data_IF_516418804767
#
_entry.id   IF_516418804767
#
_cell.length_a   1.000
_cell.length_b   1.000
_cell.length_c   1.000
_cell.angle_alpha   90.00
_cell.angle_beta   90.00
_cell.angle_gamma   90.00
#
_symmetry.space_group_name_H-M   'P 1'
#
loop_
_entity.id
_entity.type
_entity.pdbx_description
1 polymer ?
#
# COMPACT_ATOMS: atom_id res chain seq x y z
N UNK A 1 -11.28 -3.23 3.40
CA UNK A 1 -11.11 -2.61 2.40
C UNK A 1 -11.05 -3.19 0.82
N UNK A 2 -11.20 -4.76 1.25
CA UNK A 2 -11.51 -5.66 0.84
C UNK A 2 -12.81 -6.27 0.36
N UNK A 3 -13.26 -6.88 -0.57
CA UNK A 3 -13.79 -8.03 -0.90
C UNK A 3 -14.08 -8.85 0.34
N UNK A 4 -15.26 -9.36 0.84
CA UNK A 4 -15.06 -10.68 1.59
C UNK A 4 -14.56 -11.62 0.71
N UNK A 5 -14.09 -13.19 1.61
CA UNK A 5 -13.44 -14.22 0.49
C UNK A 5 -14.48 -14.64 -0.20
N UNK A 6 -16.10 -14.96 -0.01
CA UNK A 6 -17.17 -15.49 -1.00
C UNK A 6 -16.65 -14.61 -2.27
N UNK A 7 -16.82 -13.12 -2.04
CA UNK A 7 -17.14 -12.30 -3.13
C UNK A 7 -15.65 -11.77 -3.70
N UNK A 8 -14.43 -12.89 -3.42
CA UNK A 8 -13.34 -12.20 -3.94
C UNK A 8 -13.14 -13.89 -4.56
N UNK A 9 -13.15 -15.16 -4.25
CA UNK A 9 -13.98 -16.36 -5.26
C UNK A 9 -14.97 -15.94 -6.26
N UNK A 10 -16.06 -15.53 -5.74
CA UNK A 10 -16.69 -15.48 -7.18
C UNK A 10 -16.26 -14.36 -7.96
N UNK A 11 -15.56 -13.86 -8.24
CA UNK A 11 -14.79 -12.92 -9.02
C UNK A 11 -13.74 -13.21 -9.94
N UNK A 12 -13.11 -14.19 -8.66
CA UNK A 12 -11.96 -15.28 -9.68
C UNK A 12 -12.46 -16.05 -10.43
N UNK A 13 -13.32 -16.74 -10.38
CA UNK A 13 -14.27 -18.04 -10.96
C UNK A 13 -14.59 -17.34 -11.98
N UNK A 14 -15.34 -16.23 -12.03
CA UNK A 14 -15.42 -15.20 -13.26
C UNK A 14 -14.62 -14.86 -14.12
N UNK A 15 -13.65 -14.34 -13.74
CA UNK A 15 -13.05 -13.33 -14.48
C UNK A 15 -11.94 -14.67 -14.86
N UNK A 16 -11.99 -15.95 -14.36
CA UNK A 16 -10.74 -16.69 -15.48
C UNK A 16 -11.70 -17.71 -16.10
N UNK A 17 -12.97 -17.65 -16.31
CA UNK A 17 -14.02 -18.23 -17.13
C UNK A 17 -14.02 -17.42 -18.34
N UNK A 18 -14.19 -15.98 -18.63
CA UNK A 18 -14.29 -15.03 -19.54
C UNK A 18 -12.92 -15.01 -20.14
N UNK A 19 -11.79 -15.08 -19.32
CA UNK A 19 -10.25 -14.93 -20.10
C UNK A 19 -9.79 -16.08 -20.32
N UNK A 20 -10.45 -17.21 -20.37
CA UNK A 20 -10.42 -18.39 -21.17
C UNK A 20 -11.22 -18.33 -22.11
N UNK A 21 -12.54 -17.94 -22.19
CA UNK A 21 -13.33 -17.29 -23.18
C UNK A 21 -12.58 -17.00 -24.48
N UNK A 22 -11.88 -15.86 -24.03
CA UNK A 22 -11.03 -15.27 -24.29
C UNK A 22 -9.95 -15.59 -24.71
N UNK A 23 -8.94 -16.14 -24.64
CA UNK A 23 -7.67 -16.99 -24.63
C UNK A 23 -7.98 -18.07 -25.73
N UNK A 24 -9.27 -19.00 -26.10
CA UNK A 24 -9.74 -19.50 -26.79
C UNK A 24 -10.53 -19.33 -27.88
N UNK A 25 -10.89 -18.31 -28.14
CA UNK A 25 -11.54 -17.59 -29.44
C UNK A 25 -10.28 -16.67 -30.39
N UNK A 26 -9.14 -16.42 -29.44
CA UNK A 26 -8.26 -15.11 -30.23
C UNK A 26 -7.00 -15.80 -29.91
N UNK A 27 -6.25 -17.00 -29.53
CA UNK A 27 -5.20 -17.41 -29.36
C UNK A 27 -4.30 -17.12 -29.01
N UNK A 28 -4.33 -16.08 -27.88
CA UNK A 28 -3.61 -14.78 -27.59
C UNK A 28 -2.39 -15.48 -26.15
N UNK A 29 -2.22 -16.80 -25.98
CA UNK A 29 -1.43 -17.52 -25.06
C UNK A 29 -1.58 -18.17 -24.90
N UNK A 30 -0.55 -19.87 -25.29
CA UNK A 30 -0.48 -20.99 -25.74
C UNK A 30 -1.13 -21.90 -24.61
N UNK A 31 -0.75 -21.58 -23.51
CA UNK A 31 -1.07 -22.47 -22.35
C UNK A 31 -2.96 -22.17 -21.75
N UNK A 32 -3.43 -23.49 -22.13
CA UNK A 32 -5.33 -23.33 -21.90
C UNK A 32 -5.30 -23.28 -20.64
N UNK A 33 -6.61 -22.53 -19.74
CA UNK A 33 -7.01 -22.94 -18.57
C UNK A 33 -8.26 -22.65 -18.42
N UNK A 34 -8.52 -23.00 -17.05
CA UNK A 34 -10.19 -23.57 -17.28
C UNK A 34 -11.11 -23.22 -15.83
N UNK A 35 -9.88 -22.58 -14.54
CA UNK A 35 -10.38 -22.12 -13.67
C UNK A 35 -9.20 -21.24 -13.50
N UNK A 36 -9.63 -20.54 -12.20
CA UNK A 36 -9.29 -19.90 -11.32
C UNK A 36 -7.68 -20.00 -10.84
N UNK A 37 -7.77 -21.19 -10.62
CA UNK A 37 -5.84 -21.59 -9.98
C UNK A 37 -4.76 -22.13 -11.12
N UNK A 38 -5.49 -22.32 -12.10
CA UNK A 38 -4.88 -22.20 -13.45
C UNK A 38 -4.56 -20.93 -13.97
N UNK A 39 -5.60 -19.98 -13.94
CA UNK A 39 -5.44 -18.70 -14.88
C UNK A 39 -4.12 -18.35 -13.71
N UNK A 40 -4.03 -18.51 -12.39
CA UNK A 40 -2.82 -17.67 -12.08
C UNK A 40 -1.59 -18.13 -11.94
N UNK A 41 -1.70 -19.62 -13.08
CA UNK A 41 -0.22 -20.04 -13.08
C UNK A 41 0.26 -19.61 -14.50
N UNK A 42 -0.20 -19.27 -15.20
CA UNK A 42 -0.33 -18.55 -16.45
C UNK A 42 0.47 -17.52 -16.55
N UNK A 43 1.57 -17.21 -17.20
CA UNK A 43 2.74 -16.50 -17.14
C UNK A 43 2.41 -14.92 -16.91
N UNK A 44 2.69 -13.99 -15.97
CA UNK A 44 1.71 -12.32 -15.97
C UNK A 44 2.16 -11.87 -17.20
N UNK A 45 2.99 -11.54 -18.17
CA UNK A 45 2.94 -11.04 -19.37
C UNK A 45 1.76 -11.92 -20.50
N UNK A 46 1.33 -13.16 -20.37
CA UNK A 46 0.60 -13.83 -20.92
C UNK A 46 -0.67 -13.12 -20.17
N UNK A 47 -1.52 -13.22 -19.16
CA UNK A 47 -1.96 -13.08 -18.53
C UNK A 47 -2.66 -11.38 -18.68
N UNK A 48 -1.42 -10.39 -18.92
CA UNK A 48 -1.66 -8.50 -19.62
C UNK A 48 -2.71 -9.03 -21.01
N UNK A 49 -1.30 -9.96 -21.94
CA UNK A 49 -2.15 -9.84 -22.87
C UNK A 49 -3.66 -10.23 -23.11
N UNK A 50 -3.74 -11.38 -22.80
CA UNK A 50 -5.49 -11.84 -22.17
C UNK A 50 -6.25 -10.75 -22.12
N UNK A 51 -6.18 -10.07 -21.37
CA UNK A 51 -6.61 -9.26 -20.58
C UNK A 51 -6.97 -7.74 -21.36
N UNK A 52 -5.56 -7.39 -21.99
CA UNK A 52 -5.76 -6.20 -23.36
C UNK A 52 -6.27 -6.69 -24.18
N UNK A 53 -6.87 -7.83 -24.70
CA UNK A 53 -7.62 -8.49 -25.76
C UNK A 53 -8.87 -8.71 -25.34
N UNK A 54 -9.08 -8.61 -24.67
CA UNK A 54 -10.30 -8.58 -23.82
C UNK A 54 -11.13 -7.17 -23.70
N UNK A 55 -10.26 -6.16 -23.55
CA UNK A 55 -10.98 -4.93 -23.33
C UNK A 55 -10.67 -3.99 -24.30
N UNK A 56 -9.96 -4.44 -25.46
CA UNK A 56 -9.64 -4.03 -27.03
C UNK A 56 -10.57 -4.70 -27.96
N UNK A 57 -11.60 -5.94 -27.11
CA UNK A 57 -13.00 -6.16 -28.16
C UNK A 57 -13.94 -6.45 -26.82
N UNK A 58 -14.49 -6.05 -26.53
CA UNK A 58 -15.39 -5.82 -25.84
C UNK A 58 -17.06 -6.49 -25.84
N UNK A 59 -17.00 -6.76 -27.44
CA UNK A 59 -17.83 -7.37 -28.03
C UNK A 59 -17.85 -9.03 -27.28
N UNK A 60 -16.54 -9.07 -26.74
CA UNK A 60 -16.51 -10.75 -26.24
C UNK A 60 -17.03 -10.99 -25.11
N UNK A 61 -17.08 -9.89 -24.54
CA UNK A 61 -18.16 -10.05 -22.90
C UNK A 61 -19.27 -10.30 -23.72
N UNK A 62 -20.17 -9.67 -24.92
CA UNK A 62 -21.88 -10.01 -25.10
C UNK A 62 -21.69 -11.76 -25.70
N UNK A 63 -20.65 -11.96 -26.69
CA UNK A 63 -20.06 -13.02 -26.67
C UNK A 63 -20.72 -14.16 -25.87
N UNK A 64 -19.74 -14.10 -25.14
CA UNK A 64 -19.47 -15.31 -23.62
C UNK A 64 -20.93 -14.99 -22.63
N UNK A 65 -21.43 -13.70 -22.35
CA UNK A 65 -22.74 -13.83 -21.87
C UNK A 65 -23.88 -14.82 -22.72
N UNK A 66 -24.04 -14.51 -24.06
CA UNK A 66 -25.04 -15.11 -24.90
C UNK A 66 -24.78 -16.75 -25.39
N UNK A 67 -23.21 -16.95 -25.09
CA UNK A 67 -22.52 -18.24 -25.63
C UNK A 67 -23.01 -19.53 -23.85
N UNK A 68 -22.27 -18.62 -23.08
CA UNK A 68 -22.51 -19.02 -22.07
C UNK A 68 -21.73 -20.54 -21.66
N UNK A 69 -20.39 -20.33 -22.29
CA UNK A 69 -19.53 -21.64 -22.45
C UNK A 69 -19.71 -22.52 -20.59
N UNK A 70 -19.48 -21.45 -20.19
CA UNK A 70 -19.23 -22.09 -18.57
C UNK A 70 -20.27 -21.88 -17.83
N UNK A 71 -21.57 -22.04 -18.42
CA UNK A 71 -22.86 -22.88 -17.56
C UNK A 71 -22.71 -22.09 -16.07
N UNK A 72 -22.92 -20.44 -16.36
CA UNK A 72 -22.92 -19.56 -15.20
C UNK A 72 -24.76 -19.23 -14.86
N UNK A 73 -24.28 -19.10 -14.30
CA UNK A 73 -26.16 -18.55 -13.23
C UNK A 73 -26.10 -17.34 -13.56
N UNK A 74 -27.58 -16.83 -14.07
CA UNK A 74 -28.18 -15.52 -14.48
C UNK A 74 -27.70 -14.56 -13.74
N UNK A 75 -27.32 -14.75 -12.77
CA UNK A 75 -26.12 -14.08 -11.74
C UNK A 75 -25.52 -13.18 -11.87
N UNK A 76 -25.11 -14.79 -12.02
CA UNK A 76 -23.72 -14.47 -12.22
C UNK A 76 -22.85 -14.00 -13.77
N UNK A 77 -24.02 -13.95 -14.78
CA UNK A 77 -23.63 -13.67 -16.56
C UNK A 77 -24.21 -12.24 -16.03
N UNK A 78 -24.75 -12.05 -15.36
CA UNK A 78 -25.35 -10.28 -15.08
C UNK A 78 -23.85 -9.79 -14.84
N UNK A 79 -23.09 -10.36 -13.75
CA UNK A 79 -22.24 -9.48 -13.27
C UNK A 79 -20.77 -9.49 -14.06
N UNK A 80 -20.96 -10.62 -14.90
CA UNK A 80 -19.87 -10.47 -16.71
C UNK A 80 -20.49 -8.95 -17.08
N UNK A 81 -21.04 -9.36 -17.68
CA UNK A 81 -21.91 -8.13 -18.55
C UNK A 81 -21.90 -6.93 -18.49
N UNK A 82 -21.90 -6.63 -16.82
CA UNK A 82 -21.34 -5.08 -16.17
C UNK A 82 -19.76 -4.80 -16.38
N UNK A 83 -19.23 -5.91 -16.68
CA UNK A 83 -17.62 -5.66 -17.33
C UNK A 83 -17.31 -4.74 -18.54
N UNK A 84 -18.39 -4.33 -19.20
CA UNK A 84 -18.64 -3.85 -20.50
C UNK A 84 -17.92 -2.21 -20.17
N UNK A 85 -18.50 -1.97 -19.30
CA UNK A 85 -18.28 -0.38 -17.92
C UNK A 85 -17.06 -0.18 -17.40
N UNK A 86 -15.72 -1.24 -17.71
CA UNK A 86 -15.04 -1.29 -17.22
C UNK A 86 -13.72 0.14 -17.86
N UNK A 87 -12.68 0.27 -16.95
CA UNK A 87 -12.26 1.47 -17.32
C UNK A 87 -10.77 1.35 -17.46
N UNK A 88 -10.16 0.60 -18.58
CA UNK A 88 -8.61 0.57 -18.62
C UNK A 88 -7.58 1.88 -18.47
N UNK A 89 -6.39 2.05 -17.80
CA UNK A 89 -5.98 3.23 -17.92
C UNK A 89 -4.86 3.66 -17.00
N UNK A 90 -4.50 4.41 -17.13
CA UNK A 90 -3.82 4.94 -16.08
C UNK A 90 -4.25 5.72 -15.09
N UNK A 91 -3.80 5.27 -14.02
CA UNK A 91 -4.68 6.06 -12.68
C UNK A 91 -3.67 6.32 -11.56
N UNK A 92 -3.16 7.89 -10.96
CA UNK A 92 -2.86 7.55 -9.56
C UNK A 92 -2.89 7.19 -8.40
N UNK A 93 -2.75 6.23 -7.92
CA UNK A 93 -3.34 5.78 -6.78
C UNK A 93 -2.84 6.85 -5.65
N UNK A 94 -3.72 7.79 -5.24
CA UNK A 94 -3.79 8.95 -3.95
C UNK A 94 -3.86 8.83 -2.53
N UNK A 95 -4.58 8.40 -2.09
CA UNK A 95 -5.09 7.67 -0.41
C UNK A 95 -5.38 6.94 -0.73
N UNK A 96 -5.09 5.49 0.43
CA UNK A 96 -6.12 4.91 1.14
C UNK A 96 -6.73 5.36 2.24
N UNK A 97 -8.32 4.98 2.20
CA UNK A 97 -9.09 5.38 2.98
C UNK A 97 -9.67 3.98 4.05
N UNK A 98 -10.62 3.97 4.77
CA UNK A 98 -10.86 2.99 5.20
C UNK A 98 -12.01 1.99 4.65
N UNK A 99 -12.80 2.54 3.94
CA UNK A 99 -13.30 1.90 2.73
C UNK A 99 -12.94 1.37 1.52
N UNK A 100 -12.06 2.33 0.98
CA UNK A 100 -11.87 1.81 -0.74
C UNK A 100 -10.52 3.01 -0.46
N UNK A 101 -9.84 2.28 -1.59
CA UNK A 101 -8.09 3.29 -2.25
C UNK A 101 -8.80 4.29 -3.22
N UNK A 102 -8.34 5.35 -3.59
CA UNK A 102 -8.66 6.35 -4.20
C UNK A 102 -7.80 6.36 -5.24
N UNK A 103 -8.45 6.43 -6.75
CA UNK A 103 -7.69 6.30 -8.04
C UNK A 103 -8.02 7.45 -8.45
N UNK A 104 -7.10 8.27 -8.73
CA UNK A 104 -7.31 9.26 -10.05
C UNK A 104 -7.07 9.48 -11.08
N UNK A 105 -8.02 9.50 -12.48
CA UNK A 105 -7.45 9.61 -13.66
C UNK A 105 -6.20 10.06 -13.82
N UNK A 106 -5.33 9.95 -14.71
CA UNK A 106 -4.32 10.37 -15.06
C UNK A 106 -4.03 11.13 -16.34
N UNK A 107 -5.02 10.99 -17.14
CA UNK A 107 -5.17 11.70 -18.72
C UNK A 107 -6.36 12.36 -19.12
N UNK A 108 -7.32 11.96 -18.19
CA UNK A 108 -8.85 12.77 -18.39
C UNK A 108 -9.07 14.28 -17.54
N UNK A 109 -9.34 15.27 -18.37
CA UNK A 109 -9.88 16.68 -17.81
C UNK A 109 -11.66 16.42 -17.85
N UNK A 110 -12.46 16.54 -16.64
CA UNK A 110 -11.77 16.99 -15.54
C UNK A 110 -11.52 15.59 -14.72
N UNK A 111 -10.88 15.71 -13.89
CA UNK A 111 -10.06 14.57 -13.41
C UNK A 111 -10.89 13.75 -12.00
N UNK A 112 -10.98 12.76 -12.49
CA UNK A 112 -12.01 11.84 -12.03
C UNK A 112 -11.64 10.98 -10.26
N UNK A 113 -12.09 10.94 -9.43
CA UNK A 113 -11.86 10.35 -8.41
C UNK A 113 -12.49 8.66 -8.25
N UNK A 114 -12.01 7.89 -8.46
CA UNK A 114 -12.54 6.38 -8.25
C UNK A 114 -12.19 6.03 -6.33
N UNK A 115 -13.53 5.32 -6.15
CA UNK A 115 -13.28 4.79 -4.74
C UNK A 115 -12.79 3.06 -4.87
N UNK A 116 -11.88 2.50 -5.15
CA UNK A 116 -11.40 1.40 -5.86
C UNK A 116 -11.56 0.19 -4.48
N UNK A 117 -12.03 -0.79 -4.30
CA UNK A 117 -12.38 -1.92 -2.96
C UNK A 117 -11.35 -3.03 -3.85
N UNK A 118 -10.19 -3.51 -2.65
CA UNK A 118 -9.43 -4.49 -2.54
C UNK A 118 -9.78 -5.70 -3.19
N UNK A 119 -9.23 -6.74 -3.77
CA UNK A 119 -9.58 -8.11 -4.09
C UNK A 119 -8.97 -8.92 -3.26
N UNK A 120 -8.33 -9.90 -2.59
CA UNK A 120 -7.92 -10.86 -1.37
C UNK A 120 -7.11 -9.97 -0.56
N UNK A 121 -5.77 -9.28 -1.10
CA UNK A 121 -4.53 -8.86 -0.62
C UNK A 121 -5.24 -6.70 -0.29
N UNK A 122 -4.83 -6.72 1.29
CA UNK A 122 -4.88 -5.18 1.07
C UNK A 122 -4.51 -4.27 0.21
N UNK A 123 -4.79 -3.13 -0.57
CA UNK A 123 -4.36 -2.41 -1.56
C UNK A 123 -2.73 -2.13 -1.48
N UNK A 124 -2.46 -1.74 -0.07
CA UNK A 124 -1.35 -0.92 0.50
C UNK A 124 -0.10 -2.42 0.14
N UNK A 125 -0.63 -3.46 0.09
CA UNK A 125 0.48 -4.15 -0.29
C UNK A 125 0.41 -4.84 -1.94
N UNK A 126 -0.11 -4.71 -2.51
CA UNK A 126 -0.21 -4.50 -4.12
C UNK A 126 0.03 -3.52 -4.43
N UNK A 127 -0.52 -2.08 -4.27
CA UNK A 127 0.21 -1.06 -4.71
C UNK A 127 1.39 -0.38 -4.00
N UNK A 128 1.70 -0.39 -2.32
CA UNK A 128 2.65 -0.29 -1.86
C UNK A 128 2.26 1.06 -1.09
N UNK A 129 3.29 1.10 0.18
CA UNK A 129 2.48 2.52 1.30
C UNK A 129 2.75 3.68 0.80
N UNK A 130 3.72 3.71 -0.40
CA UNK A 130 4.33 5.13 -0.55
C UNK A 130 3.77 5.97 -1.86
N UNK A 131 2.25 7.00 -1.41
CA UNK A 131 1.52 7.36 -2.30
C UNK A 131 2.18 9.17 -2.58
N UNK A 132 1.70 9.42 -3.63
CA UNK A 132 0.95 9.23 -4.90
C UNK A 132 1.80 7.86 -5.67
N UNK A 133 1.13 6.68 -6.01
CA UNK A 133 1.69 6.24 -7.23
C UNK A 133 1.04 6.15 -8.76
N UNK A 134 1.81 6.16 -9.83
CA UNK A 134 1.24 6.14 -10.89
C UNK A 134 0.96 4.50 -11.66
N UNK A 135 -0.07 4.15 -12.01
CA UNK A 135 0.20 2.49 -12.14
C UNK A 135 -1.17 2.25 -13.37
N UNK A 136 -1.05 1.15 -14.12
CA UNK A 136 -1.93 0.91 -15.15
C UNK A 136 -2.49 -0.30 -14.67
N UNK A 137 -3.95 -0.47 -14.89
CA UNK A 137 -5.21 -1.17 -14.28
C UNK A 137 -6.29 -1.27 -15.24
N UNK A 138 -7.03 -1.82 -14.60
CA UNK A 138 -8.38 -1.67 -15.25
C UNK A 138 -9.33 -1.87 -13.92
N UNK A 139 -10.65 -0.76 -13.85
CA UNK A 139 -11.13 -0.38 -12.87
C UNK A 139 -12.64 -1.33 -13.47
N UNK A 140 -13.40 -2.28 -12.37
CA UNK A 140 -14.11 -3.35 -13.03
C UNK A 140 -15.09 -2.81 -12.12
N UNK A 141 -16.66 -2.49 -12.49
CA UNK A 141 -17.97 -2.81 -11.59
C UNK A 141 -17.58 -4.10 -10.70
N UNK A 142 -18.16 -4.15 -9.92
CA UNK A 142 -18.30 -5.23 -9.25
C UNK A 142 -19.37 -5.57 -8.04
N UNK A 143 -20.69 -5.76 -8.17
CA UNK A 143 -21.78 -5.71 -7.17
C UNK A 143 -22.03 -4.40 -6.76
N UNK A 144 -22.26 -3.64 -7.50
CA UNK A 144 -22.55 -2.06 -7.16
C UNK A 144 -21.06 -1.24 -6.11
N UNK A 145 -19.86 -2.04 -6.28
CA UNK A 145 -18.34 -1.41 -6.15
C UNK A 145 -17.79 -1.21 -7.29
N UNK A 146 -16.36 -0.86 -7.11
CA UNK A 146 -15.53 -0.49 -8.14
C UNK A 146 -14.11 -1.39 -7.47
N UNK A 147 -13.61 -2.23 -8.14
CA UNK A 147 -12.85 -3.37 -8.03
C UNK A 147 -11.50 -2.99 -9.09
N UNK A 148 -10.38 -3.95 -8.76
CA UNK A 148 -9.87 -3.51 -9.88
C UNK A 148 -9.49 -5.22 -10.61
N UNK A 149 -9.04 -5.43 -11.48
CA UNK A 149 -8.47 -6.51 -12.39
C UNK A 149 -7.80 -7.89 -11.70
N UNK A 150 -7.14 -7.61 -10.34
CA UNK A 150 -6.01 -8.40 -10.13
C UNK A 150 -4.75 -7.62 -11.03
N UNK A 151 -4.42 -6.99 -11.77
CA UNK A 151 -3.45 -6.59 -12.52
C UNK A 151 -2.87 -5.76 -12.58
N UNK A 152 -1.40 -5.15 -11.52
CA UNK A 152 -0.98 -3.71 -11.68
C UNK A 152 0.05 -3.65 -11.91
N UNK A 153 0.40 -2.85 -13.33
CA UNK A 153 1.75 -2.15 -13.58
C UNK A 153 2.12 -0.59 -12.82
N UNK A 154 3.33 -1.25 -11.74
CA UNK A 154 3.38 0.00 -11.14
C UNK A 154 4.67 1.13 -11.88
N UNK A 155 4.64 1.88 -12.26
CA UNK A 155 5.90 3.27 -12.70
C UNK A 155 6.43 2.99 -11.53
N UNK A 156 7.42 3.22 -11.84
CA UNK A 156 8.61 3.51 -10.74
C UNK A 156 9.39 4.97 -11.06
N UNK A 157 8.27 5.97 -10.48
CA UNK A 157 8.10 7.35 -10.62
C UNK A 157 7.90 8.04 -8.64
N UNK A 158 8.87 8.88 -8.97
CA UNK A 158 8.94 9.50 -7.61
C UNK A 158 8.32 11.00 -7.66
N UNK A 159 6.87 11.48 -7.30
CA UNK A 159 6.58 12.55 -7.47
C UNK A 159 6.78 13.45 -6.22
N UNK A 160 7.58 14.89 -6.84
CA UNK A 160 7.96 16.06 -6.27
C UNK A 160 6.87 16.94 -5.87
N UNK A 161 7.02 17.90 -4.90
CA UNK A 161 6.19 18.41 -4.30
C UNK A 161 4.83 19.94 -4.97
N UNK A 162 5.53 19.61 -6.30
CA UNK A 162 4.81 20.66 -6.89
C UNK A 162 3.73 19.56 -7.44
N UNK A 163 3.68 18.51 -8.39
CA UNK A 163 3.10 17.23 -8.63
C UNK A 163 1.73 16.76 -7.54
N UNK A 164 2.56 16.53 -6.21
CA UNK A 164 2.00 16.73 -5.05
C UNK A 164 0.57 17.39 -4.71
N UNK A 165 0.75 18.57 -4.88
CA UNK A 165 0.21 19.88 -4.90
C UNK A 165 -1.23 19.79 -5.65
N UNK A 166 -0.69 19.59 -6.76
CA UNK A 166 -1.89 20.02 -7.95
C UNK A 166 -2.57 18.66 -7.71
N UNK A 167 -2.04 17.02 -7.53
CA UNK A 167 -2.76 16.31 -7.57
C UNK A 167 -4.03 16.34 -6.33
N UNK A 168 -3.40 16.80 -4.85
CA UNK A 168 -4.34 16.80 -3.92
C UNK A 168 -5.33 18.39 -4.34
N UNK A 169 -4.95 18.97 -4.91
CA UNK A 169 -6.28 20.06 -5.57
C UNK A 169 -7.30 19.64 -6.39
N UNK A 170 -6.90 18.44 -8.00
CA UNK A 170 -7.62 17.87 -8.43
C UNK A 170 -8.36 16.52 -7.15
N UNK A 171 -7.82 16.18 -6.10
CA UNK A 171 -8.59 15.46 -5.90
C UNK A 171 -9.83 16.18 -4.69
N UNK A 172 -9.49 17.55 -4.08
CA UNK A 172 -10.51 18.26 -3.81
C UNK A 172 -11.78 18.77 -4.60
N UNK A 173 -11.32 19.46 -5.72
CA UNK A 173 -12.15 19.23 -6.97
C UNK A 173 -13.25 17.89 -7.54
N UNK A 174 -12.59 16.95 -7.71
CA UNK A 174 -13.57 15.53 -7.48
C UNK A 174 -14.00 15.52 -6.68
N UNK A 175 -13.70 15.53 -5.56
CA UNK A 175 -14.33 15.21 -4.34
C UNK A 175 -15.72 16.48 -4.43
N UNK A 176 -15.66 17.55 -4.24
CA UNK A 176 -17.14 18.46 -4.52
C UNK A 176 -17.73 18.43 -5.62
N UNK A 177 -17.49 18.15 -6.83
CA UNK A 177 -18.46 17.80 -8.01
C UNK A 177 -17.44 16.49 -9.02
N UNK A 178 -17.70 15.31 -9.11
CA UNK A 178 -18.88 14.59 -8.98
C UNK A 178 -18.71 14.40 -7.50
N UNK A 179 -17.84 14.00 -6.89
CA UNK A 179 -17.44 13.01 -5.19
C UNK A 179 -16.93 11.74 -5.37
N UNK A 180 -16.37 11.09 -4.49
CA UNK A 180 -15.67 9.69 -4.88
C UNK A 180 -16.40 8.87 -5.63
N UNK A 181 -16.90 8.41 -6.92
CA UNK A 181 -17.55 7.64 -7.69
C UNK A 181 -16.78 6.11 -7.01
N UNK A 182 -18.38 5.62 -6.42
CA UNK A 182 -17.70 3.85 -5.88
C UNK A 182 -18.47 2.96 -6.69
N UNK A 183 -19.13 3.35 -7.79
CA UNK A 183 -19.62 2.57 -8.73
C UNK A 183 -19.77 3.03 -10.54
N UNK A 184 -19.66 2.21 -10.84
CA UNK A 184 -19.44 2.18 -12.71
C UNK A 184 -21.01 1.96 -13.35
N UNK A 185 -20.98 2.23 -14.17
CA UNK A 185 -22.05 1.97 -14.97
C UNK A 185 -23.69 2.59 -14.42
N UNK A 186 -24.85 2.27 -14.73
CA UNK A 186 -26.09 2.56 -14.74
C UNK A 186 -26.65 3.07 -12.83
N UNK A 187 -26.05 2.03 -12.34
CA UNK A 187 -26.11 1.68 -10.73
C UNK A 187 -25.36 3.07 -9.91
N UNK A 188 -25.36 4.17 -10.54
CA UNK A 188 -24.58 5.50 -9.95
C UNK A 188 -25.92 6.30 -9.38
N UNK A 189 -26.88 5.49 -8.04
CA UNK A 189 -27.32 6.09 -7.60
C UNK A 189 -26.84 6.84 -6.19
N UNK A 190 -26.76 8.01 -6.48
CA UNK A 190 -26.27 8.90 -5.33
C UNK A 190 -26.05 8.30 -3.59
N UNK A 191 -25.11 8.64 -3.10
CA UNK A 191 -24.66 8.15 -1.88
C UNK A 191 -24.23 9.36 -1.29
N UNK A 192 -25.68 10.37 -0.91
CA UNK A 192 -24.79 11.72 -0.01
C UNK A 192 -24.49 11.20 1.41
N UNK A 193 -22.82 11.97 1.49
CA UNK A 193 -22.45 11.92 2.88
C UNK A 193 -22.63 13.12 3.85
N UNK A 194 -23.04 13.47 4.86
CA UNK A 194 -23.81 14.11 5.59
C UNK A 194 -22.11 15.08 6.22
N UNK A 195 -22.72 15.94 6.31
CA UNK A 195 -21.39 17.61 6.06
C UNK A 195 -20.28 17.26 7.68
N UNK A 196 -19.43 17.80 7.33
CA UNK A 196 -18.31 17.98 8.27
C UNK A 196 -18.63 19.47 9.01
N UNK A 197 -18.91 19.60 10.16
CA UNK A 197 -18.67 20.80 11.05
C UNK A 197 -17.33 21.55 10.46
N UNK A 198 -17.11 22.54 10.03
CA UNK A 198 -15.49 23.29 10.20
C UNK A 198 -15.60 23.76 11.35
N UNK A 199 -13.99 23.85 11.69
CA UNK A 199 -13.79 24.71 13.39
C UNK A 199 -12.17 25.21 12.67
N UNK A 200 -12.34 26.42 12.37
CA UNK A 200 -11.47 28.10 11.74
C UNK A 200 -9.85 27.69 12.48
N UNK A 201 -8.70 27.87 11.39
CA UNK A 201 -7.48 28.63 11.61
C UNK A 201 -7.31 29.76 12.64
N UNK A 202 -6.80 29.42 13.60
CA UNK A 202 -5.81 30.53 14.45
C UNK A 202 -4.87 30.61 14.12
N UNK A 203 -4.76 31.71 13.30
CA UNK A 203 -3.18 32.50 13.23
C UNK A 203 -2.52 33.27 14.53
N UNK A 204 -1.24 32.71 13.89
CA UNK A 204 -0.31 33.40 15.63
C UNK A 204 1.31 33.18 15.22
N UNK A 205 1.47 34.87 15.35
CA UNK A 205 2.87 35.87 15.31
C UNK A 205 4.22 35.04 15.44
N UNK A 206 4.92 35.61 14.89
CA UNK A 206 6.39 35.67 15.14
C UNK A 206 6.53 36.27 16.44
N UNK A 207 7.31 35.84 16.95
CA UNK A 207 8.01 36.84 17.79
C UNK A 207 10.09 36.16 18.09
N UNK A 208 10.20 36.85 18.02
CA UNK A 208 11.99 36.40 18.25
C UNK A 208 12.19 37.16 19.63
N UNK A 209 13.53 35.74 20.20
CA UNK A 209 14.56 36.20 21.11
C UNK A 209 15.69 35.10 20.62
N UNK A 210 16.83 35.44 21.05
CA UNK A 210 17.88 35.01 20.91
C UNK A 210 18.42 33.56 21.65
N UNK A 211 18.75 32.49 21.20
CA UNK A 211 18.92 31.45 21.79
C UNK A 211 19.52 30.33 20.64
N UNK A 212 20.25 29.27 21.21
CA UNK A 212 20.72 28.65 20.19
C UNK A 212 20.41 28.37 18.38
N UNK A 213 20.89 28.01 17.20
CA UNK A 213 20.03 27.90 16.32
C UNK A 213 18.92 26.53 16.14
N UNK A 214 17.53 26.28 15.57
CA UNK A 214 16.62 25.94 16.18
C UNK A 214 16.98 24.64 15.67
N UNK A 215 18.50 23.98 14.81
CA UNK A 215 18.62 23.33 14.92
C UNK A 215 19.49 22.57 16.05
N UNK A 216 20.65 23.29 16.48
CA UNK A 216 20.87 22.89 17.86
C UNK A 216 20.17 22.19 18.48
N UNK A 217 18.80 22.76 19.05
CA UNK A 217 17.95 22.70 20.30
C UNK A 217 17.14 21.70 19.91
N UNK A 218 17.11 21.39 18.56
CA UNK A 218 16.35 20.01 18.23
C UNK A 218 17.40 19.03 18.26
N UNK A 219 18.72 19.06 18.00
CA UNK A 219 19.44 18.07 18.20
C UNK A 219 19.55 17.23 20.26
N UNK A 220 19.95 18.77 20.62
CA UNK A 220 19.66 18.77 22.16
C UNK A 220 18.48 17.92 23.02
N UNK A 221 17.12 17.90 21.77
CA UNK A 221 15.96 17.77 22.55
C UNK A 221 16.06 16.09 22.15
N UNK A 222 16.97 15.41 20.71
CA UNK A 222 16.63 14.33 20.34
C UNK A 222 17.62 13.75 21.57
N UNK A 223 18.68 14.18 21.92
CA UNK A 223 19.63 13.79 23.06
C UNK A 223 18.98 12.97 24.18
N UNK A 224 18.07 13.64 24.71
CA UNK A 224 17.49 13.73 25.87
C UNK A 224 16.17 12.68 25.52
N UNK A 225 15.68 12.39 24.20
CA UNK A 225 14.78 11.71 23.79
C UNK A 225 15.15 10.25 23.68
N UNK A 226 16.62 10.16 23.36
CA UNK A 226 17.14 8.69 22.97
C UNK A 226 17.52 8.49 24.36
N UNK A 227 18.05 9.08 25.67
CA UNK A 227 18.25 8.47 26.66
C UNK A 227 16.77 8.08 27.44
N UNK A 228 16.09 8.79 27.18
CA UNK A 228 14.65 8.14 27.44
C UNK A 228 14.18 6.81 26.87
N UNK A 229 14.33 6.86 25.36
CA UNK A 229 14.02 5.48 24.62
C UNK A 229 15.27 4.22 25.05
N UNK A 230 16.98 4.84 25.26
CA UNK A 230 17.63 3.89 25.47
C UNK A 230 17.64 3.17 27.06
N UNK A 231 17.37 3.55 28.01
CA UNK A 231 16.74 3.29 29.58
C UNK A 231 15.62 2.26 29.33
N UNK A 232 14.54 2.69 28.43
CA UNK A 232 13.73 1.72 27.54
C UNK A 232 14.21 0.56 27.53
N UNK A 233 14.28 1.02 26.14
CA UNK A 233 15.23 -0.71 25.82
C UNK A 233 16.35 -1.42 26.44
N UNK A 234 17.07 -1.02 27.00
CA UNK A 234 17.99 -1.52 27.87
C UNK A 234 17.32 -2.19 28.85
N UNK A 235 16.09 -1.37 29.66
CA UNK A 235 15.69 -2.35 30.41
C UNK A 235 14.23 -3.53 30.01
N UNK A 236 14.02 -3.48 28.83
CA UNK A 236 12.38 -4.14 28.58
C UNK A 236 12.89 -4.72 27.05
N UNK A 237 13.66 -4.17 26.40
CA UNK A 237 14.09 -4.89 25.17
C UNK A 237 15.75 -5.03 24.71
N UNK A 238 15.76 -4.41 23.83
CA UNK A 238 17.32 -5.04 23.38
C UNK A 238 17.77 -3.91 22.90
N UNK A 239 19.43 -3.98 22.38
CA UNK A 239 19.99 -2.66 21.69
C UNK A 239 20.03 -2.92 20.26
N UNK A 240 19.03 -3.73 19.48
CA UNK A 240 18.75 -3.83 18.14
C UNK A 240 17.68 -2.69 18.12
N UNK A 241 16.86 -2.35 18.99
CA UNK A 241 15.49 -1.55 19.77
C UNK A 241 16.39 -0.23 19.96
N UNK A 242 17.55 -0.61 20.71
CA UNK A 242 17.97 1.00 20.94
C UNK A 242 18.51 1.66 19.90
N UNK A 243 18.98 0.91 19.16
CA UNK A 243 20.09 1.25 17.75
C UNK A 243 18.51 2.26 16.92
N UNK A 244 18.03 1.51 16.54
CA UNK A 244 17.07 1.78 15.77
C UNK A 244 16.32 2.94 16.61
N UNK A 245 15.79 3.33 17.51
CA UNK A 245 15.16 4.34 18.36
C UNK A 245 16.21 5.69 18.10
N UNK A 246 17.60 5.41 18.27
CA UNK A 246 18.41 6.39 18.18
C UNK A 246 18.42 7.03 16.51
N UNK A 247 18.19 6.05 15.85
CA UNK A 247 18.19 6.57 14.46
C UNK A 247 16.99 7.04 14.32
N UNK A 248 15.91 6.74 14.74
CA UNK A 248 14.32 7.66 14.17
C UNK A 248 14.44 8.97 15.30
N UNK A 249 15.29 8.99 15.96
CA UNK A 249 14.92 10.11 17.21
C UNK A 249 16.10 11.30 16.40
N UNK A 250 17.19 10.68 15.50
CA UNK A 250 18.04 11.44 15.01
C UNK A 250 17.14 12.06 13.28
N UNK A 251 16.30 10.71 12.82
CA UNK A 251 15.79 11.31 11.68
C UNK A 251 14.35 12.61 12.10
N UNK A 252 14.30 12.52 13.13
CA UNK A 252 12.99 13.55 13.38
C UNK A 252 13.72 14.45 13.73
N UNK A 253 14.70 14.79 14.60
CA UNK A 253 15.73 15.67 14.51
C UNK A 253 16.06 16.22 13.20
N UNK A 254 16.13 16.01 12.26
CA UNK A 254 16.79 16.63 10.62
C UNK A 254 15.59 17.68 10.50
N UNK A 255 14.59 17.33 10.64
CA UNK A 255 12.89 17.91 9.73
C UNK A 255 13.42 19.34 10.08
N UNK A 256 12.87 20.06 9.11
CA UNK A 256 12.69 21.56 9.43
C UNK A 256 11.20 21.89 9.20
N UNK A 257 10.66 22.80 10.17
CA UNK A 257 11.47 22.68 11.44
C UNK A 257 10.85 21.09 12.04
N UNK A 258 11.60 20.91 12.87
CA UNK A 258 11.77 19.56 13.89
C UNK A 258 10.66 19.86 14.97
N UNK A 259 9.94 18.45 14.49
CA UNK A 259 8.82 18.44 15.42
C UNK A 259 8.88 18.26 16.81
N UNK A 260 10.26 17.70 16.95
CA UNK A 260 10.58 17.24 18.37
C UNK A 260 10.91 18.96 19.57
N UNK A 261 10.76 19.82 19.09
CA UNK A 261 10.83 21.26 19.81
C UNK A 261 9.55 21.17 19.89
N UNK A 262 8.31 20.93 19.69
CA UNK A 262 6.90 20.82 20.38
C UNK A 262 6.48 19.08 20.91
N UNK A 263 5.90 19.51 22.54
CA UNK A 263 5.33 18.52 23.02
C UNK A 263 6.21 18.06 24.07
N UNK A 264 6.01 17.39 25.05
CA UNK A 264 6.50 16.35 26.03
C UNK A 264 8.13 15.61 25.33
N UNK A 265 8.68 15.24 26.10
CA UNK A 265 9.98 14.43 25.36
C UNK A 265 9.30 12.72 25.93
N UNK A 266 8.86 12.76 26.94
CA UNK A 266 8.52 11.30 27.21
C UNK A 266 7.49 10.77 26.43
N UNK A 267 6.25 11.53 25.84
CA UNK A 267 5.36 11.75 24.50
C UNK A 267 6.28 10.52 22.97
N UNK A 268 7.52 11.67 22.94
CA UNK A 268 8.25 11.44 21.70
C UNK A 268 9.12 10.31 21.79
N UNK A 269 9.71 10.04 23.05
CA UNK A 269 10.20 8.96 23.55
C UNK A 269 8.79 7.35 22.95
N UNK A 270 7.85 7.88 23.82
CA UNK A 270 7.19 6.40 23.71
C UNK A 270 6.40 6.35 21.99
N UNK A 271 6.14 7.22 21.34
CA UNK A 271 5.81 7.05 20.03
C UNK A 271 6.71 6.41 19.73
N UNK A 272 7.97 6.87 19.62
CA UNK A 272 9.17 6.38 18.87
C UNK A 272 9.59 4.95 19.05
N UNK A 273 9.54 4.20 20.65
CA UNK A 273 9.56 2.72 20.69
C UNK A 273 8.79 1.96 20.03
N UNK A 274 7.47 2.92 20.12
CA UNK A 274 5.89 2.06 19.87
C UNK A 274 6.21 1.76 18.54
N UNK A 275 7.05 2.94 17.60
CA UNK A 275 7.36 2.79 16.12
C UNK A 275 8.00 1.89 15.59
N UNK A 276 8.92 1.51 16.13
CA UNK A 276 10.34 0.68 16.00
C UNK A 276 9.55 -0.90 16.49
N UNK A 277 9.02 -1.14 17.47
CA UNK A 277 7.61 -2.28 17.88
C UNK A 277 6.67 -2.74 17.08
N UNK A 278 6.40 -1.23 16.82
CA UNK A 278 4.96 -1.90 15.42
C UNK A 278 5.95 -2.21 13.99
N UNK A 279 6.61 -1.94 13.70
CA UNK A 279 7.25 -2.15 12.43
C UNK A 279 8.00 -3.22 12.77
N UNK A 280 8.29 -3.82 13.42
CA UNK A 280 8.82 -4.94 14.01
C UNK A 280 8.02 -6.02 14.41
N UNK A 281 7.04 -6.02 14.85
CA UNK A 281 5.56 -6.78 14.98
C UNK A 281 5.86 -7.68 16.51
N UNK A 282 6.36 -6.40 17.38
CA UNK A 282 7.16 -6.60 18.91
C UNK A 282 5.19 -7.38 19.74
N UNK A 283 4.18 -6.79 19.37
CA UNK A 283 3.08 -7.20 19.77
C UNK A 283 2.51 -8.98 19.17
N UNK A 284 3.44 -9.45 18.27
CA UNK A 284 3.43 -10.76 18.42
C UNK A 284 3.73 -11.38 19.41
N UNK A 285 3.08 -12.76 19.43
CA UNK A 285 4.06 -13.72 20.65
C UNK A 285 4.84 -14.75 20.20
N UNK A 286 4.95 -14.19 18.97
CA UNK A 286 6.06 -15.62 17.83
C UNK A 286 7.79 -14.94 18.02
N UNK A 287 7.14 -13.42 18.55
CA UNK A 287 8.87 -12.63 18.20
C UNK A 287 9.47 -12.48 19.76
N UNK A 288 10.72 -12.63 19.21
CA UNK A 288 11.35 -12.66 21.01
C UNK A 288 12.55 -11.10 20.66
N UNK A 289 12.65 -9.91 21.77
CA UNK A 289 11.72 -10.09 22.59
C UNK A 289 10.35 -9.94 22.11
N UNK A 290 8.81 -10.19 22.95
CA UNK A 290 7.72 -9.76 23.07
C UNK A 290 7.71 -8.91 23.98
N UNK A 291 6.44 -7.77 23.44
CA UNK A 291 5.94 -7.03 24.04
C UNK A 291 4.32 -6.62 23.63
N UNK A 292 3.39 -6.56 24.05
CA UNK A 292 2.28 -5.69 23.47
C UNK A 292 2.20 -4.30 23.54
N UNK A 293 1.98 -3.19 22.29
CA UNK A 293 2.78 -1.70 22.48
C UNK A 293 1.57 -0.97 23.69
N UNK A 294 0.32 -1.21 23.96
CA UNK A 294 -0.09 -0.60 25.22
C UNK A 294 0.89 -0.33 26.64
N UNK A 295 1.80 -1.55 26.52
CA UNK A 295 2.54 -1.66 28.36
C UNK A 295 4.25 -0.48 27.37
N UNK A 296 4.49 -0.46 26.91
CA UNK A 296 4.71 1.04 26.29
C UNK A 296 4.44 2.04 26.91
N UNK A 297 3.41 2.34 26.58
CA UNK A 297 2.76 3.70 26.80
C UNK A 297 2.37 4.05 28.31
N UNK A 298 2.36 2.59 28.87
CA UNK A 298 1.95 2.56 30.49
C UNK A 298 3.58 3.05 31.26
N UNK A 299 4.65 2.19 30.22
CA UNK A 299 5.94 2.72 31.30
C UNK A 299 6.42 4.18 30.98
N UNK A 300 6.00 4.96 29.99
CA UNK A 300 6.28 6.08 29.31
C UNK A 300 5.19 7.29 30.38
N UNK A 301 4.64 6.65 30.92
CA UNK A 301 3.41 7.34 31.46
C UNK A 301 2.73 8.14 30.60
N UNK A 302 2.21 7.60 29.38
CA UNK A 302 1.64 8.27 28.48
C UNK A 302 -0.24 7.61 28.16
N UNK A 303 -0.58 8.08 27.89
CA UNK A 303 -1.97 7.55 27.45
C UNK A 303 -1.86 6.91 26.45
N UNK A 304 -2.74 5.77 26.97
CA UNK A 304 -2.65 4.99 25.00
C UNK A 304 -2.97 5.32 23.87
N UNK A 305 -3.98 6.40 23.77
CA UNK A 305 -4.43 7.10 22.21
C UNK A 305 -3.49 8.23 22.25
N UNK A 306 -2.67 8.74 23.10
CA UNK A 306 -1.92 9.51 22.94
C UNK A 306 -0.61 8.71 22.16
N UNK A 307 0.08 7.68 22.89
CA UNK A 307 1.28 6.93 22.32
C UNK A 307 0.68 6.32 20.95
N UNK A 308 -0.29 5.71 20.78
CA UNK A 308 -0.69 5.20 19.21
C UNK A 308 -0.83 6.67 18.55
N UNK A 309 -1.59 7.82 19.08
CA UNK A 309 -1.53 9.25 18.26
C UNK A 309 -0.33 9.48 17.63
N UNK A 310 0.67 9.25 18.43
CA UNK A 310 2.09 10.02 18.56
C UNK A 310 2.95 9.04 17.34
N UNK A 311 2.50 7.18 17.60
CA UNK A 311 3.72 6.71 16.63
C UNK A 311 2.93 6.66 15.28
N UNK A 312 1.33 7.12 14.84
CA UNK A 312 0.85 7.20 13.58
C UNK A 312 1.30 8.23 12.93
N UNK A 313 1.42 9.58 13.75
CA UNK A 313 2.26 10.88 13.55
C UNK A 313 3.54 10.57 12.53
N UNK A 314 4.38 9.43 13.84
CA UNK A 314 6.25 9.45 13.15
C UNK A 314 5.90 8.35 12.12
N UNK A 315 4.88 7.62 11.91
CA UNK A 315 4.39 6.83 10.77
C UNK A 315 4.30 8.13 9.63
N UNK A 316 3.35 8.30 9.96
CA UNK A 316 3.24 9.19 8.58
C UNK A 316 4.20 10.27 8.19
N UNK A 317 4.77 10.57 9.36
CA UNK A 317 5.53 12.22 8.83
C UNK A 317 6.87 11.63 7.97
N UNK A 318 7.08 10.32 8.73
CA UNK A 318 8.54 9.88 8.05
C UNK A 318 8.07 8.49 6.93
N UNK A 319 7.12 8.15 6.48
CA UNK A 319 6.11 7.25 5.72
C UNK A 319 7.17 5.76 5.61
N UNK A 320 7.08 5.44 6.99
CA UNK A 320 7.12 4.13 7.52
C UNK A 320 5.51 3.52 7.77
N UNK A 321 5.80 2.20 6.28
CA UNK A 321 5.06 1.30 6.37
C UNK A 321 5.24 0.04 7.12
N UNK A 322 4.55 -0.81 7.15
CA UNK A 322 4.63 -2.39 7.76
C UNK A 322 5.99 -2.94 6.47
N UNK A 323 6.73 -3.52 7.85
CA UNK A 323 7.84 -4.37 6.80
C UNK A 323 8.78 -3.36 6.60
N UNK A 324 8.70 -2.00 6.83
CA UNK A 324 9.78 -1.01 6.39
C UNK A 324 11.25 -1.10 6.52
N UNK A 325 11.88 -1.73 5.88
CA UNK A 325 13.45 -2.49 5.79
C UNK A 325 14.28 -1.39 6.65
N UNK A 326 14.08 0.30 6.18
CA UNK A 326 14.76 0.94 7.34
C UNK A 326 15.06 0.74 8.39
N UNK A 327 13.75 0.25 8.69
CA UNK A 327 13.42 0.35 10.31
C UNK A 327 13.12 -0.68 11.23
N UNK A 328 13.69 -2.06 10.25
CA UNK A 328 13.68 -3.24 10.47
C UNK A 328 14.94 -3.56 10.97
N UNK A 329 14.59 -4.31 12.75
CA UNK A 329 15.73 -5.16 13.16
C UNK A 329 16.97 -5.88 12.34
N UNK A 330 18.26 -5.82 12.26
CA UNK A 330 19.02 -6.54 11.48
C UNK A 330 18.67 -8.01 11.83
N UNK A 331 18.33 -8.75 13.15
CA UNK A 331 18.18 -9.87 13.11
C UNK A 331 16.65 -10.38 12.20
N UNK A 332 15.96 -9.61 11.99
CA UNK A 332 15.01 -9.16 11.28
C UNK A 332 15.05 -9.31 9.96
N UNK A 333 16.03 -8.83 9.28
CA UNK A 333 15.98 -8.69 8.00
C UNK A 333 15.90 -9.70 6.97
N UNK A 334 16.60 -10.55 7.46
CA UNK A 334 16.22 -12.43 6.31
C UNK A 334 14.98 -12.44 6.02
N UNK A 335 13.93 -12.19 7.34
CA UNK A 335 12.53 -12.95 7.36
C UNK A 335 11.78 -11.61 6.65
N UNK A 336 12.11 -10.53 6.47
CA UNK A 336 11.67 -9.30 5.84
C UNK A 336 11.01 -9.74 4.79
N UNK A 337 10.37 -9.56 4.33
CA UNK A 337 9.87 -10.17 2.67
C UNK A 337 9.60 -8.55 1.92
N UNK A 338 10.00 -7.70 2.18
CA UNK A 338 10.22 -6.18 1.61
C UNK A 338 11.46 -6.06 1.41
N UNK A 339 12.43 -6.66 2.27
CA UNK A 339 14.19 -6.29 1.48
C UNK A 339 14.29 -7.67 0.79
N UNK A 340 13.45 -8.50 0.40
CA UNK A 340 14.03 -9.06 -0.65
C UNK A 340 13.06 -9.17 -1.80
N UNK A 341 11.80 -8.77 -1.88
CA UNK A 341 10.82 -8.18 -3.16
C UNK A 341 11.71 -7.47 -4.01
N UNK A 342 11.95 -8.01 -4.96
CA UNK A 342 12.56 -6.70 -6.18
C UNK A 342 11.97 -6.63 -7.59
N UNK A 343 11.56 -5.82 -8.10
CA UNK A 343 10.64 -5.83 -9.41
C UNK A 343 11.82 -6.42 -10.64
N UNK A 344 10.80 -7.14 -11.29
CA UNK A 344 11.69 -7.86 -12.57
C UNK A 344 10.62 -7.33 -13.47
N UNK A 345 10.68 -6.94 -14.61
CA UNK A 345 9.83 -6.91 -15.76
C UNK A 345 8.27 -6.22 -15.16
N UNK A 346 8.26 -5.29 -14.39
CA UNK A 346 7.22 -4.65 -13.91
C UNK A 346 6.39 -5.76 -12.34
N UNK A 347 6.96 -7.07 -12.16
CA UNK A 347 6.44 -8.01 -11.56
C UNK A 347 7.49 -8.21 -10.05
N UNK A 348 6.52 -7.97 -8.94
CA UNK A 348 7.29 -8.38 -7.53
C UNK A 348 7.34 -9.66 -7.79
N UNK A 349 8.70 -10.31 -7.39
CA UNK A 349 9.35 -11.41 -7.04
C UNK A 349 10.17 -11.50 -5.76
N UNK A 350 10.23 -12.54 -5.36
CA UNK A 350 11.29 -12.49 -3.83
C UNK A 350 12.13 -13.45 -4.26
N UNK A 351 13.08 -12.34 -4.32
CA UNK A 351 14.80 -12.42 -4.62
C UNK A 351 15.66 -13.68 -4.42
N UNK A 352 15.31 -14.11 -3.16
CA UNK A 352 15.58 -15.55 -2.48
C UNK A 352 15.30 -16.54 -3.37
N UNK A 353 13.95 -16.62 -4.07
CA UNK A 353 14.18 -17.83 -5.05
C UNK A 353 14.29 -17.31 -6.35
N UNK A 354 14.48 -16.66 -7.10
CA UNK A 354 14.72 -16.07 -8.21
C UNK A 354 15.88 -16.57 -8.29
N UNK A 355 16.06 -16.83 -9.99
CA UNK A 355 17.46 -17.55 -10.83
C UNK A 355 18.30 -16.54 -10.24
N UNK A 356 19.33 -17.09 -10.32
CA UNK A 356 20.85 -16.90 -10.07
C UNK A 356 21.73 -15.37 -10.62
N UNK A 357 20.98 -15.51 -11.81
CA UNK A 357 21.32 -13.70 -13.02
C UNK A 357 20.60 -13.16 -12.07
N UNK A 358 19.65 -12.98 -12.09
CA UNK A 358 18.49 -12.06 -11.14
C UNK A 358 19.19 -11.37 -9.78
N UNK A 359 19.36 -12.59 -9.18
CA UNK A 359 20.08 -12.23 -7.63
C UNK A 359 21.03 -11.06 -7.50
N UNK A 360 22.46 -12.08 -8.58
CA UNK A 360 23.54 -10.98 -9.12
C UNK A 360 23.38 -9.60 -9.05
N UNK A 361 22.20 -9.53 -10.04
CA UNK A 361 21.77 -8.09 -10.81
C UNK A 361 21.47 -7.09 -9.96
N UNK A 362 20.06 -7.75 -8.65
CA UNK A 362 19.52 -7.24 -7.89
C UNK A 362 20.30 -6.91 -6.79
N UNK A 363 21.45 -7.73 -6.62
CA UNK A 363 22.60 -7.57 -5.67
C UNK A 363 23.74 -6.31 -6.19
N UNK A 364 24.15 -6.27 -7.14
CA UNK A 364 24.58 -5.90 -7.44
C UNK A 364 24.07 -4.23 -8.07
N UNK A 365 22.79 -3.90 -7.94
CA UNK A 365 22.02 -2.63 -7.95
C UNK A 365 21.84 -2.36 -6.76
N UNK A 366 22.70 -3.29 -5.70
CA UNK A 366 21.97 -2.75 -4.41
C UNK A 366 20.40 -2.96 -3.44
N UNK A 367 19.83 -3.38 -4.49
CA UNK A 367 18.17 -4.21 -4.21
C UNK A 367 17.98 -5.13 -3.29
N UNK A 368 18.98 -6.02 -3.01
CA UNK A 368 19.06 -7.23 -1.63
C UNK A 368 20.44 -7.08 -1.07
N UNK A 369 20.40 -7.05 0.04
CA UNK A 369 21.55 -6.91 0.83
C UNK A 369 22.59 -7.84 0.75
N UNK A 370 22.55 -9.14 -0.04
CA UNK A 370 23.26 -10.05 -0.16
C UNK A 370 23.16 -10.71 -1.29
N UNK A 371 23.58 -11.92 -1.92
CA UNK A 371 23.49 -12.72 -2.83
C UNK A 371 22.61 -14.23 -1.92
N UNK A 372 21.80 -14.76 -2.00
CA UNK A 372 21.04 -15.85 -1.05
C UNK A 372 22.14 -17.18 -1.26
N UNK A 373 22.35 -17.95 -0.52
CA UNK A 373 23.24 -18.87 -0.68
C UNK A 373 21.44 -20.19 -1.08
N UNK A 374 21.60 -20.88 -2.07
CA UNK A 374 20.64 -21.74 -2.57
C UNK A 374 20.28 -22.99 -1.86
N UNK A 375 18.83 -22.90 -1.01
CA UNK A 375 18.13 -23.65 -0.20
C UNK A 375 17.44 -24.76 -0.99
N UNK A 376 17.32 -24.99 -2.21
CA UNK A 376 16.70 -25.48 -2.99
C UNK A 376 17.31 -26.50 -3.99
N UNK A 377 18.52 -27.48 -3.81
CA UNK A 377 18.81 -28.55 -4.68
C UNK A 377 19.10 -29.99 -4.20
N UNK A 378 18.76 -30.07 -3.43
CA UNK A 378 18.21 -31.35 -2.04
C UNK A 378 16.87 -31.73 -2.34
N UNK A 379 16.09 -32.93 -2.59
CA UNK A 379 15.48 -33.34 -2.42
C UNK A 379 14.83 -32.83 -3.99
N UNK A 380 15.24 -33.73 -4.66
CA UNK A 380 14.14 -34.79 -5.91
C UNK A 380 14.31 -36.12 -5.75
#
# INVERSE_FOLDING_TARGET
MNLSLDEGKLFYDLYAAILSFVNRKLDVAPEPFSNAAEYMSVSPEERLAIRDALFDKRELIDEFVAENPAQLSAEQLRIVSTWKDALPGKFYVFRYLNKHAVFLTSDNSPTKAYGVVGLADPMEFVVGPSLPRLVTTVLLPFQGKIIYDGLVSGYNITFGGGIKRMLNEKYKQAKESPGIITSLGTQSGTLKTNGLKKKRSAKRKKTSAAAASPANEAKSVAAEITELTDGFCEKFLNEEYAKLCRELASALARKRPSPLLRGKRETWACGIVRTIGWVNYLDDPAQKPHMKLPVIDRAFGVAESTGQGKSKSIRTMLRIGSFDPRWTLPSKKESNPRTWIVQVNGFAIDARYAPRDIQEAAFKKGLIPYIPTNQATEEM
#
